data_IF_502489011181
#
_entry.id   IF_502489011181
#
_cell.length_a   1.000
_cell.length_b   1.000
_cell.length_c   1.000
_cell.angle_alpha   90.00
_cell.angle_beta   90.00
_cell.angle_gamma   90.00
#
_symmetry.space_group_name_H-M   'P 1'
#
loop_
_entity.id
_entity.type
_entity.pdbx_description
1 polymer ?
#
# COMPACT_ATOMS: atom_id res chain seq x y z
N UNK A 1 -18.19 -1.76 -7.53
CA UNK A 1 -18.27 -2.28 -6.41
C UNK A 1 -16.64 -2.33 -6.56
N UNK A 2 -15.98 -1.93 -5.39
CA UNK A 2 -14.83 -2.28 -4.86
C UNK A 2 -14.24 -3.61 -4.65
N UNK A 3 -13.77 -4.28 -5.33
CA UNK A 3 -13.25 -5.79 -4.99
C UNK A 3 -12.94 -6.53 -3.66
N UNK A 4 -12.68 -5.61 -2.85
CA UNK A 4 -12.12 -5.62 -1.57
C UNK A 4 -11.85 -4.51 -0.80
N UNK A 5 -13.49 -4.40 0.39
CA UNK A 5 -13.93 -3.57 0.69
C UNK A 5 -12.98 -3.69 1.99
N UNK A 6 -12.50 -2.70 2.72
CA UNK A 6 -11.93 -2.24 4.02
C UNK A 6 -10.29 -2.63 3.39
N UNK A 7 -10.05 -2.90 1.98
CA UNK A 7 -8.38 -3.00 2.18
C UNK A 7 -7.61 -1.49 3.04
N UNK A 8 -6.31 -1.81 2.87
CA UNK A 8 -5.77 -0.98 3.38
C UNK A 8 -4.12 -0.77 3.13
N UNK A 9 -3.79 0.49 2.42
CA UNK A 9 -2.01 0.49 1.86
C UNK A 9 -1.76 1.32 3.20
N UNK A 10 -0.56 0.41 3.41
CA UNK A 10 0.92 1.36 4.04
C UNK A 10 1.82 1.67 3.12
N UNK A 11 2.77 2.31 3.57
CA UNK A 11 3.48 2.86 2.30
C UNK A 11 4.93 3.28 3.36
N UNK A 12 5.99 2.85 3.30
CA UNK A 12 7.22 3.47 4.10
C UNK A 12 8.53 3.57 3.04
N UNK A 13 9.40 4.31 3.24
CA UNK A 13 10.72 5.06 2.89
C UNK A 13 11.43 3.48 3.47
N UNK A 14 12.95 3.94 2.63
CA UNK A 14 13.92 3.31 3.12
C UNK A 14 14.01 2.91 4.28
N UNK A 15 14.06 4.14 5.51
CA UNK A 15 14.56 4.39 6.45
C UNK A 15 13.35 3.96 7.50
N UNK A 16 12.32 3.20 6.76
CA UNK A 16 11.20 2.84 8.04
C UNK A 16 10.45 3.94 8.25
N UNK A 17 10.25 4.98 7.57
CA UNK A 17 9.32 6.00 7.99
C UNK A 17 7.86 6.09 6.92
N UNK A 18 6.84 5.68 7.25
CA UNK A 18 5.79 5.69 6.52
C UNK A 18 5.62 7.17 6.08
N UNK A 19 5.64 7.19 4.81
CA UNK A 19 4.70 8.30 4.09
C UNK A 19 3.85 8.27 3.34
N UNK A 20 3.01 7.14 3.09
CA UNK A 20 1.48 7.01 2.59
C UNK A 20 0.79 5.68 3.87
N UNK A 21 -0.33 6.04 3.74
CA UNK A 21 -1.73 5.64 4.43
C UNK A 21 -3.11 6.03 3.67
N UNK A 22 -3.80 4.57 3.71
CA UNK A 22 -5.07 4.37 2.72
C UNK A 22 -5.65 3.48 3.81
N UNK A 23 -6.98 3.68 4.30
CA UNK A 23 -7.91 2.86 4.50
C UNK A 23 -9.00 2.78 3.72
N UNK A 24 -9.97 1.53 3.33
CA UNK A 24 -10.04 1.68 1.95
C UNK A 24 -9.72 1.39 0.70
N UNK A 25 -7.85 1.18 0.45
CA UNK A 25 -7.97 1.46 -0.67
C UNK A 25 -8.53 1.07 -1.98
N UNK A 26 -8.49 2.14 -2.96
CA UNK A 26 -8.80 2.06 -4.05
C UNK A 26 -7.73 2.06 -5.49
N UNK A 27 -7.05 1.57 -5.42
CA UNK A 27 -5.72 1.08 -6.25
C UNK A 27 -5.55 2.94 -6.43
N UNK A 28 -5.22 4.14 -5.58
CA UNK A 28 -4.97 5.15 -5.65
C UNK A 28 -3.72 5.58 -5.68
N UNK A 29 -2.39 5.06 -5.04
CA UNK A 29 -1.54 5.33 -4.72
C UNK A 29 -0.57 5.35 -6.02
N UNK A 30 0.20 6.73 -6.21
CA UNK A 30 0.77 6.45 -7.80
C UNK A 30 2.33 7.16 -7.24
N UNK A 31 2.45 7.16 -5.87
CA UNK A 31 3.74 7.55 -5.66
C UNK A 31 4.50 9.53 -5.78
N UNK A 32 2.80 10.33 -5.88
CA UNK A 32 3.50 11.81 -5.98
C UNK A 32 3.59 11.96 -5.41
N UNK A 33 4.93 13.37 -5.09
CA UNK A 33 5.54 13.71 -4.11
C UNK A 33 6.30 13.06 -3.50
N UNK A 34 6.88 11.95 -4.08
CA UNK A 34 7.89 10.92 -3.27
C UNK A 34 9.35 11.34 -4.49
N UNK A 35 10.30 11.15 -3.67
CA UNK A 35 11.75 10.61 -4.35
C UNK A 35 11.73 9.49 -5.15
N UNK A 36 12.34 9.77 -6.12
CA UNK A 36 12.85 8.24 -6.75
C UNK A 36 13.42 7.15 -5.65
N UNK A 37 13.19 5.94 -5.87
CA UNK A 37 13.96 5.13 -4.60
C UNK A 37 13.24 4.22 -4.17
N UNK A 38 13.67 3.51 -3.66
CA UNK A 38 13.29 2.11 -2.74
C UNK A 38 12.13 2.17 -1.78
N UNK A 39 11.17 1.96 -2.09
CA UNK A 39 9.87 1.91 -0.95
C UNK A 39 9.23 0.69 -0.77
N UNK A 40 8.83 0.52 0.77
CA UNK A 40 8.42 -1.01 1.50
C UNK A 40 6.93 -0.86 1.29
N UNK A 41 5.82 -1.71 0.67
CA UNK A 41 4.20 -1.91 1.10
C UNK A 41 4.21 -2.56 2.14
N UNK A 42 3.11 -2.62 2.76
CA UNK A 42 2.00 -3.30 3.35
C UNK A 42 0.70 -3.12 2.68
N UNK A 43 0.03 -4.32 1.68
CA UNK A 43 -1.10 -4.26 1.30
C UNK A 43 -2.12 -5.35 1.87
N UNK A 44 -3.39 -4.76 2.99
CA UNK A 44 -4.20 -6.07 3.82
C UNK A 44 -5.04 -5.67 2.85
N UNK A 45 -5.48 -6.95 2.78
CA UNK A 45 -7.11 -7.03 2.16
C UNK A 45 -7.77 -8.26 2.73
N UNK A 46 -9.39 -7.34 2.69
CA UNK A 46 -10.16 -7.90 4.01
C UNK A 46 -10.71 -9.12 2.68
N UNK A 47 -11.34 -10.51 3.09
CA UNK A 47 -11.18 -11.69 2.06
C UNK A 47 -13.04 -11.74 2.46
N UNK A 48 -13.96 -12.00 1.50
CA UNK A 48 -15.08 -12.18 1.59
C UNK A 48 -15.49 -13.50 2.41
N UNK A 49 -14.55 -13.69 3.28
CA UNK A 49 -15.28 -15.07 4.27
C UNK A 49 -14.67 -14.60 5.63
N UNK A 50 -14.15 -13.14 5.62
CA UNK A 50 -14.13 -12.31 6.97
C UNK A 50 -12.20 -12.30 7.16
N UNK A 51 -11.61 -13.20 6.43
CA UNK A 51 -10.23 -13.40 6.96
C UNK A 51 -9.32 -11.89 6.10
N UNK A 52 -8.28 -11.61 7.35
CA UNK A 52 -7.53 -10.57 6.44
C UNK A 52 -5.96 -11.50 5.68
N UNK A 53 -5.81 -11.12 4.28
CA UNK A 53 -3.82 -11.53 3.83
C UNK A 53 -3.54 -10.25 3.63
N UNK A 54 -2.31 -10.46 4.08
CA UNK A 54 -1.43 -9.25 3.87
C UNK A 54 -0.41 -9.81 2.80
N UNK A 55 -0.51 -8.70 2.16
CA UNK A 55 0.73 -8.62 0.99
C UNK A 55 2.10 -7.82 1.11
N UNK A 56 3.20 -7.71 1.26
CA UNK A 56 4.09 -6.94 1.58
C UNK A 56 5.21 -7.10 0.24
N UNK A 57 5.90 -6.22 0.43
CA UNK A 57 7.14 -6.08 -0.39
C UNK A 57 8.11 -4.75 -0.86
N UNK A 58 8.85 -4.71 -1.61
CA UNK A 58 9.91 -3.77 -2.20
C UNK A 58 9.10 -2.89 -3.41
N UNK A 59 8.70 -1.75 -3.57
CA UNK A 59 8.75 -0.77 -4.96
C UNK A 59 10.07 -0.09 -5.19
N UNK A 60 9.81 0.17 -6.38
CA UNK A 60 11.26 1.02 -6.62
C UNK A 60 10.71 2.02 -7.89
N UNK A 61 10.53 3.15 -7.25
CA UNK A 61 9.92 4.59 -7.72
C UNK A 61 10.55 5.12 -8.61
N UNK A 62 10.63 4.97 -10.11
CA UNK A 62 11.66 5.41 -11.18
C UNK A 62 10.43 6.44 -11.36
N UNK A 63 11.39 7.42 -12.71
CA UNK A 63 10.85 8.61 -13.52
C UNK A 63 11.11 8.11 -14.86
#
# INVERSE_FOLDING_TARGET
MSRYPNSSLFIYNRWGNQVYQSKNYQNEWDGHGLSEGTYYYILKLRAADGGERSYKGWIELMR
#
